data_IF_533640185163
#
_entry.id   IF_533640185163
#
_cell.length_a   1.000
_cell.length_b   1.000
_cell.length_c   1.000
_cell.angle_alpha   90.00
_cell.angle_beta   90.00
_cell.angle_gamma   90.00
#
_symmetry.space_group_name_H-M   'P 1'
#
loop_
_entity.id
_entity.type
_entity.pdbx_description
1 polymer ?
#
# COMPACT_ATOMS: atom_id res chain seq x y z
N UNK A 1 -23.15 5.01 13.50
CA UNK A 1 -22.12 5.39 12.52
C UNK A 1 -22.21 6.22 12.41
N UNK A 2 -21.12 6.89 12.39
CA UNK A 2 -21.19 8.68 12.63
C UNK A 2 -19.70 9.00 11.65
N UNK A 3 -19.89 9.80 10.54
CA UNK A 3 -18.55 10.53 9.77
C UNK A 3 -17.94 11.68 10.93
N UNK A 4 -16.94 10.80 11.68
CA UNK A 4 -16.12 12.15 12.90
C UNK A 4 -15.16 12.74 11.80
N UNK A 5 -14.57 12.56 10.79
CA UNK A 5 -13.49 13.19 10.28
C UNK A 5 -13.24 12.90 9.01
N UNK A 6 -12.74 13.93 7.76
CA UNK A 6 -12.71 13.70 6.75
C UNK A 6 -11.79 14.02 6.31
N UNK A 7 -10.83 13.75 5.76
CA UNK A 7 -9.40 14.31 5.09
C UNK A 7 -9.53 14.38 3.82
N UNK A 8 -9.28 15.50 3.30
CA UNK A 8 -9.40 15.52 1.46
C UNK A 8 -7.75 15.56 1.18
N UNK A 9 -7.17 15.05 0.14
CA UNK A 9 -6.06 15.17 -0.49
C UNK A 9 -6.73 15.54 -2.37
N UNK A 10 -7.03 16.84 -2.63
CA UNK A 10 -7.07 17.37 -3.78
C UNK A 10 -6.01 17.28 -5.18
N UNK A 11 -6.30 16.39 -5.87
CA UNK A 11 -5.61 16.11 -7.34
C UNK A 11 -5.40 17.66 -8.18
N UNK A 12 -3.89 17.83 -8.80
CA UNK A 12 -3.07 19.00 -9.44
C UNK A 12 -3.83 18.89 -11.20
N UNK A 13 -3.72 17.78 -11.22
CA UNK A 13 -4.05 17.32 -12.65
C UNK A 13 -5.55 17.17 -12.95
N UNK A 14 -6.07 18.60 -13.53
CA UNK A 14 -7.14 18.78 -13.81
C UNK A 14 -8.39 17.45 -14.87
N UNK A 15 -7.32 17.32 -15.92
CA UNK A 15 -7.59 16.28 -16.77
C UNK A 15 -8.20 15.32 -16.93
N UNK A 16 -8.07 14.33 -15.51
CA UNK A 16 -8.16 13.00 -15.26
C UNK A 16 -9.94 13.40 -14.83
N UNK A 17 -10.46 11.80 -14.39
CA UNK A 17 -11.28 11.91 -13.87
C UNK A 17 -11.48 11.72 -12.57
N UNK A 18 -10.04 11.91 -11.75
CA UNK A 18 -9.99 11.80 -10.27
C UNK A 18 -9.71 12.73 -9.84
N UNK A 19 -10.37 13.53 -9.08
CA UNK A 19 -10.58 15.12 -8.72
C UNK A 19 -9.78 15.30 -7.10
N UNK A 20 -10.27 13.91 -6.97
CA UNK A 20 -8.86 13.95 -5.07
C UNK A 20 -8.97 12.69 -4.31
N UNK A 21 -8.16 12.33 -3.85
CA UNK A 21 -7.97 11.26 -2.72
C UNK A 21 -8.98 11.61 -1.19
N UNK A 22 -9.65 10.47 -0.81
CA UNK A 22 -9.97 11.01 0.32
C UNK A 22 -10.36 9.92 1.62
N UNK A 23 -9.54 10.28 3.08
CA UNK A 23 -10.00 9.55 4.05
C UNK A 23 -10.97 9.72 4.78
N UNK A 24 -11.40 8.78 5.63
CA UNK A 24 -13.10 9.20 6.46
C UNK A 24 -12.33 8.38 7.95
N UNK A 25 -12.83 8.94 8.99
CA UNK A 25 -12.93 8.33 10.01
C UNK A 25 -14.12 8.28 10.52
N UNK A 26 -14.78 6.86 11.15
CA UNK A 26 -15.76 6.41 11.64
C UNK A 26 -15.73 6.30 12.85
N UNK A 27 -16.69 6.89 13.77
CA UNK A 27 -17.03 7.05 14.97
C UNK A 27 -15.70 7.27 16.04
N UNK A 28 -15.25 8.34 15.46
CA UNK A 28 -13.84 7.98 15.84
C UNK A 28 -12.63 7.15 16.15
N UNK A 29 -13.09 5.84 15.92
CA UNK A 29 -12.43 4.52 15.84
C UNK A 29 -11.98 4.13 14.69
N UNK A 30 -12.42 3.83 13.51
CA UNK A 30 -12.31 3.54 12.06
C UNK A 30 -11.77 4.44 11.22
N UNK A 31 -10.61 4.23 10.57
CA UNK A 31 -10.50 4.78 9.24
C UNK A 31 -10.29 4.05 7.92
N UNK A 32 -10.93 4.59 7.04
CA UNK A 32 -10.88 4.04 6.06
C UNK A 32 -10.32 4.75 4.94
N UNK A 33 -9.56 4.66 4.48
CA UNK A 33 -8.38 5.48 3.23
C UNK A 33 -8.78 5.11 1.64
N UNK A 34 -7.97 6.36 0.77
CA UNK A 34 -8.06 5.78 -0.57
C UNK A 34 -9.51 5.63 -1.30
N UNK A 35 -10.97 6.31 -0.50
CA UNK A 35 -11.50 6.89 -1.38
C UNK A 35 -11.40 7.46 -2.51
N UNK A 36 -12.07 7.75 -3.44
CA UNK A 36 -11.51 8.47 -4.51
C UNK A 36 -13.18 9.58 -4.78
N UNK A 37 -12.68 10.80 -5.17
CA UNK A 37 -13.47 11.34 -5.63
C UNK A 37 -13.42 11.42 -7.33
N UNK A 38 -14.55 11.00 -7.78
CA UNK A 38 -14.33 10.55 -9.16
C UNK A 38 -15.29 12.01 -9.98
N UNK A 39 -14.95 12.48 -11.14
CA UNK A 39 -16.06 13.18 -11.76
C UNK A 39 -16.65 12.32 -12.90
N UNK A 40 -18.22 12.72 -12.41
CA UNK A 40 -19.60 11.57 -13.58
C UNK A 40 -20.14 12.55 -14.22
N UNK A 41 -20.73 11.99 -14.74
CA UNK A 41 -21.79 12.62 -15.67
C UNK A 41 -23.25 13.53 -14.95
N UNK A 42 -23.21 13.07 -14.03
CA UNK A 42 -24.47 13.50 -13.16
C UNK A 42 -23.27 14.35 -11.84
N UNK A 43 -22.15 14.86 -11.92
CA UNK A 43 -20.98 15.54 -10.84
C UNK A 43 -20.35 14.14 -10.21
N UNK A 44 -19.28 15.13 -9.24
CA UNK A 44 -18.33 14.45 -8.44
C UNK A 44 -19.26 13.16 -7.62
N UNK A 45 -18.92 12.29 -7.93
CA UNK A 45 -19.22 11.20 -6.72
C UNK A 45 -18.18 10.24 -5.98
N UNK A 46 -18.23 9.53 -5.40
CA UNK A 46 -17.31 9.01 -4.30
C UNK A 46 -17.17 7.45 -5.11
N UNK A 47 -16.04 7.25 -4.92
CA UNK A 47 -15.91 5.68 -5.13
C UNK A 47 -14.83 5.18 -4.02
N UNK A 48 -15.46 3.67 -3.97
CA UNK A 48 -15.10 3.26 -2.57
C UNK A 48 -13.43 2.80 -2.57
N UNK A 49 -12.43 1.73 -1.82
CA UNK A 49 -11.35 1.72 -2.26
C UNK A 49 -11.35 0.54 -2.58
N UNK A 50 -10.71 0.14 -3.45
CA UNK A 50 -10.75 -0.96 -4.07
C UNK A 50 -9.60 -1.94 -4.53
N UNK A 51 -9.43 -3.37 -4.82
CA UNK A 51 -7.81 -3.87 -4.98
C UNK A 51 -8.45 -4.79 -6.04
N UNK A 52 -7.44 -5.41 -6.64
CA UNK A 52 -7.50 -5.83 -7.96
C UNK A 52 -7.70 -7.13 -7.48
N UNK A 53 -8.46 -8.34 -7.89
CA UNK A 53 -8.86 -9.50 -7.61
C UNK A 53 -7.68 -10.46 -8.00
N UNK A 54 -7.13 -11.59 -7.47
CA UNK A 54 -6.08 -12.29 -7.58
C UNK A 54 -6.69 -14.12 -7.12
N UNK A 55 -5.86 -15.06 -8.53
CA UNK A 55 -5.80 -16.01 -7.55
C UNK A 55 -4.63 -16.83 -7.65
N UNK A 56 -5.10 -17.89 -6.54
CA UNK A 56 -3.94 -18.70 -6.19
C UNK A 56 -3.30 -19.79 -7.51
N UNK A 57 -1.70 -19.92 -7.72
CA UNK A 57 -1.30 -20.80 -8.87
C UNK A 57 -1.79 -22.23 -8.59
N UNK A 58 -2.85 -22.89 -9.37
CA UNK A 58 -2.63 -24.56 -8.85
C UNK A 58 -1.28 -25.48 -8.85
N UNK A 59 -0.19 -24.68 -9.06
CA UNK A 59 1.33 -25.45 -9.45
C UNK A 59 1.96 -25.33 -8.11
N UNK A 60 2.19 -23.42 -8.02
CA UNK A 60 2.82 -23.44 -7.03
C UNK A 60 2.38 -22.51 -6.05
N UNK A 61 1.18 -22.48 -5.75
CA UNK A 61 0.16 -21.78 -4.49
C UNK A 61 0.71 -20.06 -4.94
N UNK A 62 1.17 -19.82 -5.93
CA UNK A 62 1.27 -17.80 -5.98
C UNK A 62 0.49 -17.21 -6.39
N UNK A 63 0.24 -16.49 -5.79
CA UNK A 63 -0.82 -15.18 -6.15
C UNK A 63 -0.63 -14.27 -7.19
N UNK A 64 -1.75 -14.61 -8.15
CA UNK A 64 -1.49 -14.14 -9.67
C UNK A 64 -2.75 -13.32 -9.88
N UNK A 65 -3.03 -12.04 -10.50
CA UNK A 65 -3.99 -11.72 -10.66
C UNK A 65 -5.13 -12.00 -12.06
N UNK A 66 -6.01 -11.65 -11.84
CA UNK A 66 -7.40 -13.27 -12.52
C UNK A 66 -6.84 -13.01 -14.14
N UNK A 67 -6.44 -12.30 -14.61
CA UNK A 67 -6.54 -12.06 -16.00
C UNK A 67 -4.67 -12.62 -16.40
N UNK A 68 -4.06 -12.78 -15.37
CA UNK A 68 -2.88 -13.63 -15.84
C UNK A 68 -2.55 -14.77 -16.74
N UNK A 69 -2.63 -14.95 -17.65
CA UNK A 69 -2.72 -16.42 -18.56
C UNK A 69 -1.73 -17.37 -17.88
N UNK A 70 -0.37 -17.02 -17.35
CA UNK A 70 0.58 -17.46 -17.09
C UNK A 70 0.97 -17.15 -15.03
N UNK A 71 1.47 -17.95 -14.52
CA UNK A 71 1.86 -17.74 -13.65
C UNK A 71 3.18 -16.88 -13.17
N UNK A 72 3.45 -16.00 -12.56
CA UNK A 72 4.41 -14.65 -12.03
C UNK A 72 5.60 -15.51 -11.44
N UNK A 73 5.60 -16.64 -10.62
CA UNK A 73 6.36 -17.16 -10.32
C UNK A 73 6.92 -18.52 -10.34
N UNK A 74 6.17 -19.08 -11.15
CA UNK A 74 6.55 -20.72 -12.04
C UNK A 74 6.32 -20.88 -13.28
N UNK A 75 6.28 -19.69 -13.83
CA UNK A 75 5.74 -20.01 -15.33
C UNK A 75 4.55 -20.60 -16.24
N UNK A 76 3.73 -21.84 -15.10
CA UNK A 76 2.98 -22.54 -14.98
C UNK A 76 1.77 -21.68 -15.90
N UNK A 77 0.64 -22.47 -16.73
CA UNK A 77 -0.36 -21.48 -17.53
C UNK A 77 -1.62 -21.64 -16.82
N UNK A 78 -2.46 -20.46 -16.21
CA UNK A 78 -3.41 -20.17 -15.57
C UNK A 78 -4.44 -20.33 -16.74
N UNK A 79 -5.53 -20.52 -15.87
CA UNK A 79 -7.19 -21.21 -16.66
C UNK A 79 -7.35 -19.98 -15.99
N UNK A 80 -8.53 -18.99 -17.44
CA UNK A 80 -9.01 -17.71 -17.41
C UNK A 80 -10.10 -17.79 -16.95
N UNK A 81 -10.88 -18.95 -17.00
CA UNK A 81 -12.00 -19.43 -16.44
C UNK A 81 -12.48 -19.07 -15.07
N UNK A 82 -11.68 -18.43 -14.02
CA UNK A 82 -11.84 -18.79 -12.53
C UNK A 82 -12.32 -17.16 -12.59
N UNK A 83 -12.57 -16.15 -13.38
CA UNK A 83 -13.68 -14.59 -13.43
C UNK A 83 -14.94 -15.31 -12.89
N UNK A 84 -15.59 -14.40 -12.28
CA UNK A 84 -16.40 -13.84 -12.00
C UNK A 84 -17.38 -13.09 -12.96
N UNK A 85 -18.35 -13.50 -13.67
CA UNK A 85 -18.31 -12.45 -15.11
C UNK A 85 -19.99 -11.78 -14.20
N UNK A 86 -20.04 -10.42 -14.40
CA UNK A 86 -21.38 -10.11 -14.55
C UNK A 86 -22.71 -10.19 -15.24
N UNK A 87 -23.83 -9.95 -14.96
CA UNK A 87 -24.65 -10.11 -16.02
C UNK A 87 -24.40 -9.71 -16.98
N UNK A 88 -23.72 -8.94 -17.85
CA UNK A 88 -23.09 -8.49 -18.81
C UNK A 88 -22.24 -9.10 -19.70
N UNK A 89 -22.04 -10.20 -18.98
CA UNK A 89 -20.53 -11.11 -19.10
C UNK A 89 -19.43 -10.66 -19.21
N UNK A 90 -18.83 -8.99 -18.67
CA UNK A 90 -17.65 -8.54 -18.04
C UNK A 90 -17.04 -8.93 -16.66
N UNK A 91 -15.75 -9.61 -17.08
CA UNK A 91 -14.58 -10.13 -15.63
C UNK A 91 -14.89 -9.35 -14.73
N UNK A 92 -15.54 -9.45 -13.62
CA UNK A 92 -15.08 -8.22 -12.26
C UNK A 92 -13.71 -8.09 -11.84
N UNK A 93 -12.47 -7.63 -12.60
CA UNK A 93 -11.44 -7.85 -12.27
C UNK A 93 -11.05 -7.02 -11.26
N UNK A 94 -11.93 -6.07 -10.40
CA UNK A 94 -11.33 -5.42 -8.84
C UNK A 94 -12.85 -5.62 -7.75
N UNK A 95 -12.28 -5.72 -6.94
CA UNK A 95 -13.76 -6.02 -5.84
C UNK A 95 -13.29 -3.91 -4.30
N UNK A 96 -14.29 -3.85 -4.36
CA UNK A 96 -14.30 -2.87 -3.42
C UNK A 96 -13.48 -3.38 -2.18
N UNK A 97 -12.85 -2.92 -1.23
CA UNK A 97 -12.26 -3.29 0.26
C UNK A 97 -13.13 -3.09 1.19
N UNK A 98 -13.59 -2.17 1.08
CA UNK A 98 -14.85 -1.36 2.46
C UNK A 98 -16.04 -1.17 1.10
N UNK A 99 -17.49 -1.00 1.56
CA UNK A 99 -18.60 -1.00 0.84
C UNK A 99 -19.82 -0.50 1.84
N UNK A 100 -21.04 0.55 1.55
CA UNK A 100 -22.05 0.33 2.57
C UNK A 100 -22.90 -0.46 1.99
N UNK A 101 -23.28 -1.17 2.88
CA UNK A 101 -24.11 -2.21 2.45
C UNK A 101 -25.57 -1.56 2.42
N UNK A 102 -25.98 -0.52 3.08
CA UNK A 102 -27.64 -0.17 2.67
C UNK A 102 -27.65 1.59 2.37
N UNK A 103 -28.41 1.84 1.63
CA UNK A 103 -28.50 3.27 0.75
C UNK A 103 -27.86 4.34 1.15
N UNK A 104 -28.84 4.28 2.61
CA UNK A 104 -28.79 5.99 3.14
C UNK A 104 -27.08 6.05 3.85
N UNK A 105 -26.64 4.66 3.89
CA UNK A 105 -24.80 5.15 4.25
C UNK A 105 -24.14 5.55 3.50
N UNK A 106 -24.62 4.99 2.28
CA UNK A 106 -23.76 5.22 0.70
C UNK A 106 -24.13 6.79 0.43
N UNK A 107 -25.35 7.33 0.92
CA UNK A 107 -26.06 8.53 0.76
C UNK A 107 -25.20 9.76 1.69
N UNK A 108 -25.07 9.50 2.61
CA UNK A 108 -24.81 9.66 3.96
C UNK A 108 -22.92 9.84 3.74
N UNK A 109 -22.65 9.27 3.06
CA UNK A 109 -20.76 8.85 2.73
C UNK A 109 -20.13 10.06 1.92
N UNK A 110 -21.48 9.97 0.95
CA UNK A 110 -21.12 10.25 -0.59
C UNK A 110 -21.35 12.35 0.22
N UNK A 111 -22.44 12.51 1.04
CA UNK A 111 -22.98 13.72 0.91
C UNK A 111 -21.74 14.41 1.89
N UNK A 112 -20.90 13.97 2.94
CA UNK A 112 -19.82 14.52 4.14
C UNK A 112 -18.80 14.67 3.20
N UNK A 113 -18.36 13.52 2.08
CA UNK A 113 -17.18 13.42 1.61
C UNK A 113 -17.31 14.72 0.81
N UNK A 114 -18.27 14.88 0.08
CA UNK A 114 -18.75 15.98 -1.02
C UNK A 114 -18.64 17.47 -0.41
N UNK A 115 -19.52 17.68 0.08
CA UNK A 115 -19.28 18.84 1.07
C UNK A 115 -17.84 19.31 1.76
N UNK A 116 -16.90 18.10 2.51
CA UNK A 116 -15.35 18.61 2.22
C UNK A 116 -14.54 19.00 1.82
N UNK A 117 -15.25 18.48 0.62
CA UNK A 117 -14.42 18.35 -0.66
C UNK A 117 -14.25 19.69 -1.25
N UNK A 118 -15.56 19.93 -1.42
CA UNK A 118 -15.90 21.48 -1.68
C UNK A 118 -15.07 22.96 -1.02
N UNK A 119 -15.52 22.52 0.32
CA UNK A 119 -14.99 23.26 1.50
C UNK A 119 -13.13 23.27 1.24
N UNK A 120 -13.16 22.56 0.77
CA UNK A 120 -11.47 22.27 0.55
C UNK A 120 -10.98 22.93 -0.76
N UNK A 121 -11.49 22.64 -2.11
CA UNK A 121 -11.60 23.87 -3.24
C UNK A 121 -11.74 25.11 -2.57
N UNK A 122 -12.64 25.67 -2.11
CA UNK A 122 -12.93 26.92 -1.51
C UNK A 122 -11.73 27.43 -0.66
N UNK A 123 -10.91 26.80 0.07
CA UNK A 123 -9.79 27.08 0.62
C UNK A 123 -8.43 27.06 -0.21
N UNK A 124 -8.61 26.02 -0.77
CA UNK A 124 -7.61 26.31 -2.61
C UNK A 124 -7.56 27.18 -3.32
N UNK A 125 -8.56 27.52 -3.37
CA UNK A 125 -8.89 29.32 -3.96
C UNK A 125 -7.99 30.48 -3.31
N UNK A 126 -7.89 30.27 -2.39
CA UNK A 126 -7.08 31.73 -1.43
C UNK A 126 -5.94 31.37 -1.22
N UNK A 127 -5.03 32.65 -1.47
CA UNK A 127 -3.92 32.76 -1.43
C UNK A 127 -2.74 32.49 -0.36
N UNK A 128 -1.91 31.49 -0.42
CA UNK A 128 -1.65 31.01 0.37
C UNK A 128 -1.57 29.64 1.09
N UNK A 129 -2.40 28.91 -0.16
CA UNK A 129 -3.32 27.56 0.54
C UNK A 129 -2.05 26.89 0.55
N UNK A 130 -2.15 25.41 1.87
CA UNK A 130 -1.46 24.90 2.56
C UNK A 130 -2.57 24.02 2.44
N UNK A 131 -2.68 22.44 2.32
CA UNK A 131 -3.29 21.09 2.48
C UNK A 131 -3.06 20.94 3.88
N UNK A 132 -4.12 20.74 4.53
CA UNK A 132 -3.48 20.36 6.35
C UNK A 132 -3.80 18.73 6.43
N UNK A 133 -3.38 18.23 5.05
CA UNK A 133 -3.52 16.50 4.96
C UNK A 133 -1.92 16.12 4.94
N UNK A 134 -1.60 16.77 3.39
CA UNK A 134 -0.49 16.62 3.22
C UNK A 134 1.13 16.28 3.89
N UNK A 135 1.04 16.43 5.07
CA UNK A 135 2.07 16.68 6.06
C UNK A 135 1.83 15.16 7.11
N UNK A 136 1.44 14.42 7.32
CA UNK A 136 1.39 13.31 7.86
C UNK A 136 0.77 12.24 7.96
N UNK A 137 1.29 11.34 6.57
CA UNK A 137 1.49 9.95 6.31
C UNK A 137 2.98 9.15 6.21
N UNK A 138 4.51 10.34 6.85
CA UNK A 138 5.19 10.02 7.11
C UNK A 138 5.36 8.72 8.69
N UNK A 139 5.79 7.60 8.07
CA UNK A 139 6.20 6.48 8.90
C UNK A 139 6.16 6.70 9.90
N UNK A 140 5.24 6.57 11.18
CA UNK A 140 5.71 6.70 12.26
C UNK A 140 6.90 6.34 13.17
N UNK A 141 7.99 6.09 12.71
CA UNK A 141 9.13 6.27 12.55
C UNK A 141 9.60 7.83 12.89
N UNK A 142 9.09 8.35 14.21
CA UNK A 142 9.65 9.39 15.40
C UNK A 142 11.56 8.46 15.57
N UNK A 143 12.37 9.46 15.08
CA UNK A 143 13.75 8.77 14.96
C UNK A 143 13.97 10.10 16.78
N UNK A 144 14.44 8.64 17.61
CA UNK A 144 13.87 9.13 18.96
C UNK A 144 14.95 9.79 19.22
N UNK A 145 14.80 11.60 19.68
CA UNK A 145 15.22 12.77 20.05
C UNK A 145 16.74 12.71 20.13
N UNK A 146 16.94 13.67 19.70
CA UNK A 146 18.39 14.04 20.05
C UNK A 146 19.08 13.93 21.32
N UNK A 147 19.67 12.79 21.38
CA UNK A 147 20.23 12.64 22.52
C UNK A 147 21.57 13.37 22.15
N UNK A 148 21.97 14.80 22.99
CA UNK A 148 22.66 15.86 23.30
C UNK A 148 23.25 14.90 24.05
N UNK A 149 24.96 14.15 23.03
CA UNK A 149 26.06 13.60 23.73
C UNK A 149 27.00 14.58 24.69
N UNK A 150 27.04 14.48 25.60
CA UNK A 150 28.33 15.71 26.18
C UNK A 150 29.46 15.73 25.31
N UNK A 151 30.08 17.38 25.06
CA UNK A 151 31.18 16.63 24.74
C UNK A 151 32.37 16.86 25.82
N UNK A 152 32.70 16.01 25.63
CA UNK A 152 34.28 15.67 26.80
C UNK A 152 35.30 15.65 26.01
N UNK A 153 36.12 16.52 26.19
CA UNK A 153 37.53 16.58 25.47
C UNK A 153 38.52 15.90 25.94
N UNK A 154 38.88 15.05 25.19
CA UNK A 154 40.34 14.27 25.77
C UNK A 154 41.12 14.21 24.42
N UNK A 155 42.45 14.43 24.13
CA UNK A 155 43.26 14.20 22.77
C UNK A 155 44.30 13.55 22.37
N UNK A 156 43.91 13.11 21.23
CA UNK A 156 44.96 12.07 20.24
C UNK A 156 45.03 10.77 20.43
N UNK A 157 45.44 9.91 19.46
CA UNK A 157 46.67 10.23 18.14
C UNK A 157 45.73 9.88 16.72
N UNK A 158 46.08 11.22 15.87
CA UNK A 158 46.32 11.01 14.58
C UNK A 158 46.37 9.67 13.74
N UNK A 159 45.25 9.43 13.05
CA UNK A 159 45.39 8.32 11.70
C UNK A 159 45.65 8.87 10.23
N UNK A 160 46.71 9.17 9.88
CA UNK A 160 46.70 9.89 8.01
C UNK A 160 45.75 9.11 7.02
N UNK A 161 45.54 10.23 6.60
CA UNK A 161 44.48 9.68 5.38
C UNK A 161 45.02 9.40 4.27
N UNK A 162 45.05 7.71 3.69
CA UNK A 162 45.24 7.82 2.23
C UNK A 162 44.51 8.48 1.22
N UNK A 163 45.69 9.15 0.30
CA UNK A 163 45.01 10.52 -0.76
C UNK A 163 44.59 9.22 -2.14
N UNK A 164 43.74 9.91 -3.19
CA UNK A 164 42.90 9.17 -4.42
C UNK A 164 42.11 7.83 -4.05
N UNK A 165 40.97 8.36 -4.40
CA UNK A 165 39.88 7.69 -4.93
C UNK A 165 39.96 6.79 -6.06
N UNK A 166 40.93 6.00 -6.07
CA UNK A 166 40.60 4.66 -7.61
C UNK A 166 39.51 4.34 -8.21
N UNK A 167 39.09 4.92 -9.10
CA UNK A 167 37.52 4.38 -9.62
C UNK A 167 38.29 3.18 -10.65
N UNK A 168 37.58 1.68 -10.13
CA UNK A 168 38.08 0.42 -11.07
C UNK A 168 36.84 0.91 -12.63
N UNK A 169 37.31 0.57 -14.03
CA UNK A 169 36.90 0.54 -14.71
C UNK A 169 35.41 -0.97 -14.84
N UNK A 170 34.19 -0.74 -15.25
CA UNK A 170 33.20 -1.62 -15.65
C UNK A 170 33.43 -3.15 -16.37
N UNK A 171 33.66 -3.87 -15.62
CA UNK A 171 34.35 -5.23 -15.99
C UNK A 171 32.90 -5.66 -17.30
N UNK A 172 33.77 -6.00 -18.52
CA UNK A 172 32.91 -6.22 -19.50
C UNK A 172 32.51 -7.44 -19.63
N UNK A 173 32.16 -8.25 -19.37
CA UNK A 173 31.95 -9.76 -19.18
C UNK A 173 30.70 -9.80 -18.35
N UNK A 174 29.57 -10.40 -19.31
CA UNK A 174 28.16 -10.74 -18.64
C UNK A 174 28.26 -11.75 -17.69
N UNK A 175 27.59 -11.73 -16.36
CA UNK A 175 27.45 -12.46 -15.13
C UNK A 175 26.61 -13.99 -15.71
N UNK A 176 27.14 -15.13 -15.42
CA UNK A 176 26.94 -16.09 -15.98
C UNK A 176 25.62 -16.58 -15.38
N UNK A 177 24.51 -17.87 -15.92
CA UNK A 177 23.48 -18.11 -15.64
C UNK A 177 23.31 -18.23 -14.21
N UNK A 178 22.57 -18.37 -13.00
CA UNK A 178 22.41 -18.35 -11.99
C UNK A 178 22.36 -20.57 -12.34
N UNK A 179 23.09 -21.40 -11.63
CA UNK A 179 22.66 -22.58 -11.54
C UNK A 179 22.43 -22.91 -10.07
N UNK A 180 20.80 -23.58 -10.64
CA UNK A 180 19.93 -24.27 -9.19
C UNK A 180 20.37 -24.88 -8.14
N UNK A 181 20.19 -24.40 -7.26
CA UNK A 181 20.84 -24.62 -5.69
C UNK A 181 20.64 -26.26 -5.87
N UNK A 182 21.50 -26.78 -5.21
CA UNK A 182 21.06 -28.11 -4.46
C UNK A 182 20.30 -28.28 -3.56
N UNK A 183 19.40 -29.39 -2.99
CA UNK A 183 18.65 -29.23 -2.60
C UNK A 183 19.02 -29.19 -0.78
N UNK A 184 19.08 -28.86 0.72
CA UNK A 184 19.64 -29.10 1.42
C UNK A 184 19.38 -30.82 2.02
N UNK A 185 20.42 -31.13 2.25
CA UNK A 185 20.68 -32.32 2.68
C UNK A 185 19.85 -32.53 4.14
N UNK A 186 18.87 -33.55 4.67
CA UNK A 186 18.03 -33.70 5.87
C UNK A 186 18.50 -34.22 6.51
N UNK A 187 19.06 -33.60 7.48
CA UNK A 187 20.16 -34.18 8.61
C UNK A 187 18.88 -34.37 9.43
N UNK A 188 18.71 -36.40 9.50
CA UNK A 188 17.70 -37.09 10.40
C UNK A 188 18.42 -37.43 11.64
N UNK A 189 17.80 -36.59 12.49
CA UNK A 189 18.13 -36.97 14.18
C UNK A 189 17.57 -35.66 14.84
N UNK A 190 17.16 -35.40 15.40
CA UNK A 190 16.48 -34.36 16.75
C UNK A 190 15.36 -34.83 17.51
N UNK A 191 15.61 -35.82 18.44
CA UNK A 191 14.98 -36.06 19.53
C UNK A 191 13.82 -35.34 20.27
N UNK A 192 12.46 -36.13 20.37
CA UNK A 192 11.06 -35.69 20.53
C UNK A 192 10.86 -34.98 21.93
N UNK A 193 11.25 -33.87 21.70
CA UNK A 193 11.68 -33.44 23.31
C UNK A 193 9.78 -32.62 23.28
N UNK A 194 9.04 -33.05 23.96
CA UNK A 194 7.80 -32.17 23.89
C UNK A 194 7.34 -31.21 24.66
N UNK A 195 6.48 -30.47 23.56
CA UNK A 195 6.33 -28.87 23.98
C UNK A 195 4.49 -29.31 23.77
N UNK A 196 4.17 -29.14 24.86
CA UNK A 196 2.78 -29.35 24.76
C UNK A 196 1.67 -30.14 26.49
N UNK A 197 2.37 -30.48 27.26
CA UNK A 197 1.69 -30.78 28.73
C UNK A 197 1.56 -29.75 29.07
N UNK A 198 -0.01 -29.01 29.54
CA UNK A 198 -0.17 -28.55 30.49
C UNK A 198 -1.27 -27.21 30.33
N UNK A 199 -2.41 -27.48 29.22
CA UNK A 199 -2.80 -26.23 29.13
C UNK A 199 -4.77 -26.33 29.16
N UNK A 200 -4.88 -27.42 29.75
CA UNK A 200 -6.02 -27.98 30.51
C UNK A 200 -5.95 -28.97 31.82
N UNK A 201 -5.74 -28.55 32.65
CA UNK A 201 -6.65 -28.83 33.78
C UNK A 201 -6.80 -27.44 34.66
#
# INVERSE_FOLDING_TARGET
MEITEVRIKLMEDSDDRLQAFCSITLDDCFVIRDLKIIEGSSGPFVAMPSRKLTSHCPHCGAKNHLRSGYCNQCGGRLKDDRSVRDADGRVKLYADIAHPINSECREMIQKHVIAEYQAELDRATQPGYMSRYDESYGDDYEPEEARTVPTAVDAGPTRVMPEHSHIQPANVEPRPPHRPMSPPVRDTARKNDGFGAGVFE
#
